data_IF_871068353669
#
_entry.id   IF_871068353669
#
_cell.length_a   1.000
_cell.length_b   1.000
_cell.length_c   1.000
_cell.angle_alpha   90.00
_cell.angle_beta   90.00
_cell.angle_gamma   90.00
#
_symmetry.space_group_name_H-M   'P 1'
#
loop_
_entity.id
_entity.type
_entity.pdbx_description
1 polymer ?
#
# COMPACT_ATOMS: atom_id res chain seq x y z
N UNK A 1 17.71 -2.03 -30.71
CA UNK A 1 18.38 -3.41 -30.51
C UNK A 1 18.19 -3.59 -29.13
N UNK A 2 16.84 -5.32 -28.94
CA UNK A 2 17.58 -6.05 -27.86
C UNK A 2 18.40 -6.25 -27.16
N UNK A 3 18.76 -6.22 -26.33
CA UNK A 3 20.01 -6.95 -25.42
C UNK A 3 19.73 -8.02 -24.94
N UNK A 4 18.92 -8.28 -24.47
CA UNK A 4 18.33 -9.89 -23.43
C UNK A 4 17.20 -9.77 -23.75
N UNK A 5 16.88 -10.83 -23.60
CA UNK A 5 15.73 -10.94 -22.80
C UNK A 5 15.37 -11.55 -21.53
N UNK A 6 14.44 -10.84 -20.91
CA UNK A 6 14.64 -11.28 -19.21
C UNK A 6 13.27 -12.03 -18.49
N UNK A 7 12.86 -13.13 -17.81
CA UNK A 7 12.45 -13.53 -17.26
C UNK A 7 12.13 -13.00 -15.84
N UNK A 8 11.39 -12.48 -15.15
CA UNK A 8 10.72 -12.27 -13.79
C UNK A 8 9.85 -13.13 -13.38
N UNK A 9 10.03 -14.32 -12.43
CA UNK A 9 9.57 -15.14 -11.57
C UNK A 9 9.10 -14.68 -10.19
N UNK A 10 7.97 -14.76 -9.84
CA UNK A 10 7.22 -13.91 -8.48
C UNK A 10 6.41 -15.63 -8.15
N UNK A 11 6.77 -15.95 -7.28
CA UNK A 11 5.83 -17.27 -6.41
C UNK A 11 5.13 -16.47 -4.92
N UNK A 12 4.13 -16.59 -4.74
CA UNK A 12 3.20 -16.15 -3.45
C UNK A 12 2.09 -17.46 -2.97
N UNK A 13 1.80 -17.41 -1.84
CA UNK A 13 0.55 -17.77 -1.37
C UNK A 13 -0.31 -16.90 -1.10
N UNK A 14 -1.83 -17.44 -1.14
CA UNK A 14 -2.63 -16.42 -1.22
C UNK A 14 -3.96 -17.59 -0.15
N UNK A 15 -4.37 -17.60 0.80
CA UNK A 15 -4.57 -17.79 1.82
C UNK A 15 -6.61 -17.71 1.75
N UNK A 16 -6.93 -17.05 0.56
CA UNK A 16 -8.29 -16.78 0.25
C UNK A 16 -8.30 -17.31 -1.30
N UNK A 17 -9.31 -16.94 -1.91
CA UNK A 17 -9.71 -17.04 -2.81
C UNK A 17 -9.78 -15.13 -3.59
N UNK A 18 -9.53 -15.09 -4.56
CA UNK A 18 -9.05 -13.32 -5.06
C UNK A 18 -9.76 -13.31 -6.24
N UNK A 19 -11.20 -12.55 -6.44
CA UNK A 19 -11.78 -11.98 -7.59
C UNK A 19 -11.25 -10.85 -8.03
N UNK A 20 -11.04 -10.83 -9.60
CA UNK A 20 -10.62 -8.70 -9.59
C UNK A 20 -9.63 -8.84 -10.16
N UNK A 21 -8.19 -9.60 -9.46
CA UNK A 21 -7.04 -8.83 -9.04
C UNK A 21 -6.30 -8.34 -10.69
N UNK A 22 -5.71 -7.33 -10.16
CA UNK A 22 -5.31 -6.55 -11.38
C UNK A 22 -3.59 -6.57 -11.32
N UNK A 23 -2.45 -7.13 -12.29
CA UNK A 23 -1.78 -6.96 -12.02
C UNK A 23 -1.12 -5.28 -12.31
N UNK A 24 -0.12 -4.38 -11.90
CA UNK A 24 0.55 -3.60 -12.72
C UNK A 24 2.18 -3.68 -12.51
N UNK A 25 2.15 -2.91 -14.08
CA UNK A 25 3.44 -2.86 -14.36
C UNK A 25 3.45 -1.52 -15.37
N UNK A 26 5.15 -1.49 -15.77
CA UNK A 26 5.29 -0.42 -16.61
C UNK A 26 5.45 -1.24 -18.06
N UNK A 27 5.59 -0.42 -18.99
CA UNK A 27 5.96 -1.05 -20.42
C UNK A 27 4.78 -2.54 -20.60
N UNK A 28 3.68 -2.69 -20.87
CA UNK A 28 2.99 -3.64 -20.94
C UNK A 28 3.15 -4.31 -22.08
N UNK A 29 3.40 -2.80 -23.05
CA UNK A 29 3.42 -3.60 -24.68
C UNK A 29 4.66 -4.23 -25.17
N UNK A 30 5.70 -4.27 -24.34
CA UNK A 30 7.31 -4.83 -24.39
C UNK A 30 7.04 -5.97 -23.52
N UNK A 31 5.88 -6.27 -22.81
CA UNK A 31 5.77 -7.58 -21.53
C UNK A 31 4.43 -8.66 -22.16
N UNK A 32 5.33 -9.45 -21.95
CA UNK A 32 4.13 -10.89 -21.97
C UNK A 32 4.30 -11.31 -20.57
N UNK A 33 2.99 -11.70 -20.15
CA UNK A 33 3.17 -12.21 -18.58
C UNK A 33 1.92 -13.61 -19.17
N UNK A 34 2.63 -14.54 -17.79
CA UNK A 34 1.82 -15.87 -17.37
C UNK A 34 1.55 -15.82 -15.88
N UNK A 35 0.67 -16.02 -15.86
CA UNK A 35 -0.29 -16.58 -14.54
C UNK A 35 -0.54 -17.96 -14.78
N UNK A 36 0.00 -18.93 -13.55
CA UNK A 36 0.13 -20.23 -13.39
C UNK A 36 0.43 -21.17 -14.36
N UNK A 37 1.16 -20.49 -15.34
CA UNK A 37 1.78 -21.29 -16.66
C UNK A 37 0.80 -20.88 -17.75
N UNK A 38 0.14 -20.09 -17.50
CA UNK A 38 -1.13 -19.42 -18.70
C UNK A 38 -0.43 -17.94 -19.21
N UNK A 39 -0.95 -17.99 -20.41
CA UNK A 39 -0.78 -16.41 -20.81
C UNK A 39 -1.27 -15.84 -20.37
N UNK A 40 -1.63 -14.54 -20.01
CA UNK A 40 -2.55 -13.38 -19.85
C UNK A 40 -2.77 -12.56 -20.96
N UNK A 41 -4.30 -12.64 -21.06
CA UNK A 41 -3.95 -11.36 -22.21
C UNK A 41 -3.91 -9.62 -21.58
N UNK A 42 -3.28 -9.05 -22.75
CA UNK A 42 -2.53 -7.76 -22.04
C UNK A 42 -3.54 -6.49 -22.45
N UNK A 43 -4.60 -6.84 -22.08
CA UNK A 43 -5.83 -5.57 -22.35
C UNK A 43 -5.41 -4.65 -21.16
N UNK A 44 -5.31 -3.27 -21.40
CA UNK A 44 -5.01 -2.90 -20.66
C UNK A 44 -6.31 -2.30 -19.81
N UNK A 45 -6.49 -2.23 -18.25
CA UNK A 45 -7.32 -2.04 -17.34
C UNK A 45 -7.49 -0.41 -16.76
N UNK A 46 -6.71 0.54 -17.08
CA UNK A 46 -6.05 1.53 -16.19
C UNK A 46 -5.09 1.35 -15.72
N UNK A 47 -4.73 2.46 -15.19
CA UNK A 47 -3.25 2.83 -13.93
C UNK A 47 -3.49 2.88 -12.98
N UNK A 48 -2.43 2.59 -12.00
CA UNK A 48 -2.58 2.23 -10.42
C UNK A 48 -2.01 3.53 -10.04
N UNK A 49 -0.83 4.36 -10.22
CA UNK A 49 -0.59 5.43 -8.98
C UNK A 49 0.20 6.51 -10.04
N UNK A 50 0.33 6.39 -11.45
CA UNK A 50 0.83 7.15 -12.46
C UNK A 50 0.50 6.33 -13.66
N UNK A 51 0.37 7.27 -14.71
CA UNK A 51 0.05 6.57 -16.42
C UNK A 51 0.99 5.59 -16.70
N UNK A 52 2.32 5.86 -16.20
CA UNK A 52 3.08 4.72 -16.64
C UNK A 52 3.20 3.46 -16.09
N UNK A 53 2.34 3.15 -15.13
CA UNK A 53 2.31 1.97 -14.57
C UNK A 53 0.67 1.49 -14.86
N UNK A 54 0.48 0.92 -15.97
CA UNK A 54 -0.85 0.29 -16.66
C UNK A 54 -0.97 -1.21 -15.41
N UNK A 55 -2.38 -0.79 -15.29
CA UNK A 55 -3.01 -2.23 -15.18
C UNK A 55 -3.56 -2.99 -16.03
N UNK A 56 -3.17 -4.47 -15.94
CA UNK A 56 -3.81 -5.37 -16.54
C UNK A 56 -4.41 -6.54 -15.85
N UNK A 57 -6.04 -6.91 -16.26
CA UNK A 57 -6.83 -8.14 -15.47
C UNK A 57 -5.87 -9.27 -15.41
N UNK A 58 -6.02 -10.15 -13.93
CA UNK A 58 -5.49 -11.38 -13.79
C UNK A 58 -6.40 -12.24 -13.63
N UNK A 59 -6.31 -13.48 -13.88
CA UNK A 59 -7.69 -14.51 -13.49
C UNK A 59 -7.86 -14.61 -11.81
N UNK A 60 -9.15 -14.72 -11.87
CA UNK A 60 -9.20 -15.37 -10.50
C UNK A 60 -8.49 -16.47 -9.71
N UNK A 61 -7.98 -15.94 -8.60
CA UNK A 61 -7.03 -17.07 -7.96
C UNK A 61 -7.97 -17.73 -6.77
N UNK A 62 -7.31 -19.12 -7.12
CA UNK A 62 -8.01 -19.98 -5.86
C UNK A 62 -6.88 -19.76 -4.55
N UNK A 63 -7.42 -20.07 -3.62
CA UNK A 63 -6.39 -20.17 -2.49
C UNK A 63 -5.42 -21.26 -2.27
N UNK A 64 -4.53 -21.23 -2.35
CA UNK A 64 -3.02 -22.07 -2.86
C UNK A 64 -1.89 -21.28 -3.22
N UNK A 65 -0.78 -21.38 -3.79
CA UNK A 65 0.55 -21.12 -4.85
C UNK A 65 -0.11 -20.73 -6.02
N UNK A 66 0.31 -19.49 -6.56
CA UNK A 66 0.50 -18.83 -7.58
C UNK A 66 1.54 -18.52 -8.01
N UNK A 67 1.91 -18.49 -9.51
CA UNK A 67 3.39 -17.99 -10.02
C UNK A 67 2.63 -16.88 -11.10
N UNK A 68 3.12 -15.73 -11.04
CA UNK A 68 3.54 -14.67 -12.07
C UNK A 68 5.01 -14.66 -12.65
N UNK A 69 4.71 -14.99 -14.37
CA UNK A 69 6.03 -14.75 -14.73
C UNK A 69 5.78 -13.60 -16.24
N UNK A 70 6.64 -12.48 -15.71
CA UNK A 70 6.66 -11.52 -17.02
C UNK A 70 8.41 -11.65 -17.71
N UNK A 71 7.99 -12.08 -19.01
CA UNK A 71 9.21 -12.19 -19.85
C UNK A 71 9.24 -10.50 -20.86
N UNK A 72 10.11 -9.81 -21.15
CA UNK A 72 10.41 -8.28 -21.71
C UNK A 72 11.49 -8.47 -21.86
N UNK A 73 11.36 -7.65 -23.11
CA UNK A 73 12.95 -7.67 -24.36
C UNK A 73 13.95 -6.44 -23.19
N UNK A 74 14.92 -6.64 -22.85
CA UNK A 74 15.66 -5.74 -22.10
C UNK A 74 16.61 -5.08 -23.10
N UNK A 75 16.42 -3.68 -23.52
CA UNK A 75 17.21 -2.97 -24.35
C UNK A 75 17.96 -1.54 -23.54
N UNK A 76 18.64 -1.32 -24.18
CA UNK A 76 19.71 0.14 -23.25
C UNK A 76 18.31 1.05 -22.70
N UNK A 77 17.18 0.83 -22.99
CA UNK A 77 16.48 1.93 -22.74
C UNK A 77 15.31 1.39 -21.66
N UNK A 78 15.24 -0.18 -21.09
CA UNK A 78 14.62 -0.44 -20.30
C UNK A 78 14.78 -0.64 -19.14
N UNK A 79 14.58 0.12 -17.95
CA UNK A 79 14.62 -0.53 -16.36
C UNK A 79 13.85 -0.85 -16.22
N UNK A 80 13.94 -2.40 -15.03
CA UNK A 80 13.22 -3.92 -14.62
C UNK A 80 13.16 -2.27 -13.18
N UNK A 81 11.64 -2.30 -13.57
CA UNK A 81 10.74 -1.85 -11.89
C UNK A 81 9.87 -2.69 -11.35
N UNK A 82 9.09 -2.03 -10.67
CA UNK A 82 8.44 -2.60 -9.54
C UNK A 82 7.42 -3.42 -10.57
N UNK A 83 6.93 -4.48 -9.72
CA UNK A 83 5.84 -5.56 -10.14
C UNK A 83 4.55 -5.03 -9.15
N UNK A 84 3.12 -4.86 -9.26
CA UNK A 84 2.28 -4.98 -8.29
C UNK A 84 1.18 -5.73 -8.52
N UNK A 85 0.91 -6.43 -7.06
CA UNK A 85 -0.77 -7.41 -7.04
C UNK A 85 -1.46 -6.51 -6.58
N UNK A 86 -2.29 -6.02 -7.56
CA UNK A 86 -3.25 -5.37 -6.49
C UNK A 86 -4.63 -5.52 -6.61
N UNK A 87 -5.75 -5.84 -6.17
CA UNK A 87 -7.26 -6.48 -6.03
C UNK A 87 -7.43 -6.31 -4.03
N UNK A 88 -8.60 -6.98 -3.83
CA UNK A 88 -9.48 -6.18 -2.58
C UNK A 88 -8.95 -7.96 -1.64
N UNK A 89 -7.84 -7.45 -0.89
CA UNK A 89 -6.90 -8.83 -0.35
C UNK A 89 -6.30 -7.74 0.65
N UNK A 90 -6.23 -8.42 1.84
CA UNK A 90 -4.84 -7.96 2.39
C UNK A 90 -3.82 -8.53 2.94
N UNK A 91 -2.81 -8.24 3.37
CA UNK A 91 -1.23 -9.19 3.10
C UNK A 91 -0.84 -8.99 4.23
N UNK A 92 -0.23 -10.61 4.98
CA UNK A 92 0.56 -10.90 6.12
C UNK A 92 2.04 -10.90 5.49
N UNK A 93 2.87 -10.41 6.59
CA UNK A 93 4.63 -10.60 6.20
C UNK A 93 5.28 -11.89 7.19
N UNK A 94 5.49 -13.05 6.55
CA UNK A 94 6.23 -13.99 6.76
C UNK A 94 7.53 -14.45 6.69
N UNK A 95 8.47 -13.47 7.40
CA UNK A 95 9.89 -13.66 6.95
C UNK A 95 10.10 -12.81 5.93
N UNK A 96 10.35 -13.40 4.90
CA UNK A 96 10.58 -12.76 3.72
C UNK A 96 9.36 -12.59 2.78
N UNK A 97 8.45 -13.04 2.73
CA UNK A 97 7.24 -13.13 2.12
C UNK A 97 6.08 -12.51 2.39
N UNK A 98 5.61 -11.99 1.35
CA UNK A 98 3.69 -11.28 1.66
C UNK A 98 3.09 -12.56 1.12
N UNK A 99 2.28 -12.88 2.00
CA UNK A 99 1.22 -14.36 2.21
C UNK A 99 -0.38 -13.20 1.92
N UNK A 100 -1.14 -13.23 0.92
CA UNK A 100 -2.40 -13.27 0.17
C UNK A 100 -3.08 -13.44 1.34
N UNK A 101 -4.20 -12.42 2.19
CA UNK A 101 -5.00 -13.15 3.27
C UNK A 101 -6.42 -12.50 2.67
N UNK A 102 -7.46 -12.36 3.45
CA UNK A 102 -8.55 -11.93 3.91
C UNK A 102 -8.50 -10.51 3.70
N UNK A 103 -9.49 -9.90 2.62
CA UNK A 103 -9.97 -8.10 2.92
C UNK A 103 -9.87 -7.54 3.96
N UNK A 104 -8.98 -6.86 4.49
CA UNK A 104 -9.07 -5.72 5.65
C UNK A 104 -10.43 -5.06 5.75
N UNK A 105 -11.12 -5.31 6.07
CA UNK A 105 -12.89 -4.39 6.94
C UNK A 105 -12.58 -3.94 7.87
N UNK A 106 -12.25 -3.73 9.13
CA UNK A 106 -11.94 -3.42 10.32
C UNK A 106 -10.28 -3.19 10.81
N UNK A 107 -10.02 -2.07 11.40
CA UNK A 107 -8.98 -1.43 11.99
C UNK A 107 -8.62 -1.24 13.05
N UNK A 108 -7.72 -1.54 13.92
CA UNK A 108 -7.64 -0.87 15.17
C UNK A 108 -6.75 0.54 14.74
N UNK A 109 -6.99 1.63 15.77
CA UNK A 109 -6.08 2.22 16.02
C UNK A 109 -4.89 1.89 16.23
N UNK A 110 -4.08 1.64 15.13
CA UNK A 110 -2.62 1.21 15.35
C UNK A 110 -1.83 1.52 13.86
N UNK A 111 -0.48 0.82 13.69
CA UNK A 111 -0.34 1.01 12.24
C UNK A 111 -0.42 -0.24 11.70
N UNK A 112 -0.81 0.05 10.27
CA UNK A 112 -2.00 -0.86 9.71
C UNK A 112 -0.86 -1.98 8.79
N UNK A 113 0.66 -1.30 9.08
CA UNK A 113 1.80 -2.28 8.29
C UNK A 113 1.44 -4.13 8.88
N UNK A 114 0.92 -3.70 10.38
CA UNK A 114 0.83 -4.78 11.26
C UNK A 114 -1.01 -5.24 11.35
N UNK A 115 -1.66 -4.64 10.67
CA UNK A 115 -3.44 -5.40 10.64
C UNK A 115 -3.32 -5.44 9.13
N UNK A 116 -2.23 -6.35 8.43
CA UNK A 116 -3.31 -6.54 6.86
C UNK A 116 -2.60 -5.61 5.84
N UNK A 117 -2.18 -5.03 6.17
CA UNK A 117 -1.85 -3.42 5.06
C UNK A 117 -0.46 -2.87 5.08
N UNK A 118 0.64 -3.97 4.96
CA UNK A 118 2.11 -3.74 4.71
C UNK A 118 2.46 -2.22 4.10
N UNK A 119 1.79 -2.92 2.42
CA UNK A 119 2.46 -2.57 1.23
C UNK A 119 1.01 -1.16 0.86
N UNK A 120 -0.41 -1.06 1.31
CA UNK A 120 -0.98 -0.09 1.31
C UNK A 120 -0.48 1.80 1.91
N UNK A 121 -1.07 1.91 0.24
CA UNK A 121 0.14 3.62 0.18
C UNK A 121 -1.37 4.14 0.44
N UNK A 122 -2.47 4.12 0.27
CA UNK A 122 -3.20 4.56 -0.15
C UNK A 122 -4.15 5.49 0.65
N UNK A 123 -5.56 5.56 1.04
CA UNK A 123 -6.45 6.19 1.87
C UNK A 123 -7.53 5.49 2.70
N UNK A 124 -7.32 6.03 4.08
CA UNK A 124 -7.87 4.71 4.75
C UNK A 124 -9.43 6.24 5.34
N UNK A 125 -10.06 5.69 5.48
CA UNK A 125 -11.28 6.20 6.17
C UNK A 125 -12.09 5.47 7.19
N UNK A 126 -11.24 5.48 8.95
CA UNK A 126 -12.05 5.18 9.58
C UNK A 126 -14.06 5.53 10.11
N UNK A 127 -14.85 4.34 10.35
CA UNK A 127 -16.55 4.89 10.62
C UNK A 127 -16.18 4.75 12.02
N UNK A 128 -15.98 5.53 12.58
CA UNK A 128 -16.36 5.86 14.29
C UNK A 128 -17.30 6.40 15.08
N UNK A 129 -17.89 5.80 16.51
CA UNK A 129 -18.78 6.31 17.10
C UNK A 129 -17.66 7.45 18.54
N UNK A 130 -18.40 8.45 18.27
CA UNK A 130 -17.65 9.29 19.48
C UNK A 130 -18.07 8.85 20.81
N UNK A 131 -17.40 8.41 21.83
CA UNK A 131 -17.80 8.40 23.15
C UNK A 131 -18.49 9.40 23.77
N UNK A 132 -17.66 10.45 23.73
CA UNK A 132 -17.86 11.76 24.47
C UNK A 132 -18.14 12.89 23.48
N UNK A 133 -19.11 14.25 24.42
CA UNK A 133 -19.11 15.33 23.22
C UNK A 133 -17.78 15.96 23.47
N UNK A 134 -17.63 17.23 22.60
CA UNK A 134 -16.29 18.24 22.26
C UNK A 134 -16.52 18.86 21.01
N UNK A 135 -15.44 20.35 21.51
CA UNK A 135 -15.95 20.93 20.32
C UNK A 135 -14.22 20.70 19.37
N UNK A 136 -13.45 19.74 19.72
CA UNK A 136 -12.57 19.51 19.17
C UNK A 136 -11.93 18.35 19.09
N UNK A 137 -11.13 17.73 17.99
CA UNK A 137 -11.31 16.33 17.66
C UNK A 137 -9.38 16.48 17.72
N UNK A 138 -8.72 16.20 18.39
CA UNK A 138 -6.72 15.81 18.07
C UNK A 138 -6.88 14.36 17.75
N UNK A 139 -5.31 14.59 16.93
CA UNK A 139 -4.98 13.12 16.82
C UNK A 139 -3.49 13.16 16.71
N UNK A 140 -3.12 12.89 18.04
CA UNK A 140 -1.86 13.61 18.38
C UNK A 140 -0.48 12.84 17.86
N UNK A 141 -1.16 11.74 17.37
CA UNK A 141 0.31 10.53 16.71
C UNK A 141 -0.59 9.95 15.66
N UNK A 142 -0.35 10.34 14.13
CA UNK A 142 -0.56 9.74 13.27
C UNK A 142 0.37 9.48 12.60
N UNK A 143 0.43 8.18 11.41
CA UNK A 143 1.34 8.31 9.62
C UNK A 143 0.83 8.17 8.86
N UNK A 144 1.39 9.63 8.42
CA UNK A 144 0.11 9.83 7.06
C UNK A 144 0.77 11.36 6.57
N UNK A 145 -0.11 11.69 5.64
CA UNK A 145 0.40 13.06 5.10
C UNK A 145 -0.35 13.80 5.74
N UNK A 146 -1.87 13.94 5.65
CA UNK A 146 -2.71 14.43 6.40
C UNK A 146 -4.08 13.88 6.58
N UNK A 147 -4.68 14.42 8.11
CA UNK A 147 -6.26 13.60 8.23
C UNK A 147 -7.23 14.86 7.99
N UNK A 148 -8.40 14.05 7.63
CA UNK A 148 -9.72 14.59 7.52
C UNK A 148 -10.85 13.75 8.52
N UNK A 149 -11.33 15.10 9.26
CA UNK A 149 -12.03 14.85 9.96
C UNK A 149 -13.75 15.15 9.58
N UNK A 150 -14.55 14.45 9.30
CA UNK A 150 -16.07 14.49 9.36
C UNK A 150 -16.83 14.38 10.50
N UNK A 151 -17.67 15.25 10.64
CA UNK A 151 -18.10 14.97 12.03
C UNK A 151 -20.28 15.70 11.79
N UNK A 152 -21.03 15.10 11.77
CA UNK A 152 -22.23 16.02 11.44
C UNK A 152 -22.34 17.13 10.64
N UNK A 153 -21.44 15.93 9.59
CA UNK A 153 -21.63 17.66 8.34
C UNK A 153 -20.25 18.57 8.28
N UNK A 154 -19.66 18.39 9.29
CA UNK A 154 -18.85 19.53 9.52
C UNK A 154 -17.36 18.74 9.08
N UNK A 155 -16.59 19.80 8.36
CA UNK A 155 -14.96 19.11 7.97
C UNK A 155 -14.07 20.12 8.86
N UNK A 156 -13.13 19.04 8.87
CA UNK A 156 -11.66 19.88 9.65
C UNK A 156 -10.93 18.93 9.39
N UNK A 157 -9.53 19.31 9.10
CA UNK A 157 -8.34 18.75 8.50
C UNK A 157 -6.99 19.33 9.58
N UNK A 158 -6.31 18.10 9.87
CA UNK A 158 -4.87 18.07 10.17
C UNK A 158 -4.12 17.44 9.40
N UNK A 159 -2.99 18.55 9.73
CA UNK A 159 -1.68 18.70 9.04
C UNK A 159 -0.14 19.12 9.54
N UNK A 160 -1.06 19.38 10.99
CA UNK A 160 0.30 20.43 11.81
C UNK A 160 -0.19 20.26 13.05
N UNK A 161 0.99 20.80 13.83
CA UNK A 161 0.74 21.33 15.13
C UNK A 161 -0.19 21.87 15.46
N UNK A 162 -1.14 22.33 16.35
CA UNK A 162 -1.48 20.77 17.54
C UNK A 162 -1.62 19.32 17.15
N UNK A 163 -2.22 18.93 15.75
CA UNK A 163 -3.02 18.24 15.17
C UNK A 163 -3.94 17.75 15.48
N UNK A 164 -5.15 19.02 15.22
CA UNK A 164 -6.39 19.57 15.93
C UNK A 164 -7.43 20.20 14.92
N UNK A 165 -8.31 19.00 15.11
CA UNK A 165 -9.34 19.72 14.19
C UNK A 165 -10.57 20.18 15.02
N UNK A 166 -10.66 22.06 14.89
CA UNK A 166 -12.29 22.53 15.75
C UNK A 166 -13.84 21.60 14.36
N UNK A 167 -13.47 20.85 15.06
CA UNK A 167 -14.83 19.74 14.90
C UNK A 167 -15.71 19.38 15.97
N UNK A 168 -16.74 19.98 15.98
CA UNK A 168 -17.76 19.65 17.14
C UNK A 168 -18.37 18.11 16.87
N UNK A 169 -18.29 16.78 18.17
CA UNK A 169 -18.60 16.17 18.06
C UNK A 169 -19.64 15.85 19.33
N UNK A 170 -20.72 15.03 18.87
CA UNK A 170 -21.50 14.15 19.98
C UNK A 170 -21.89 13.12 20.82
N UNK A 171 -21.77 13.13 21.70
CA UNK A 171 -21.02 11.69 21.84
C UNK A 171 -22.85 10.41 21.49
N UNK A 172 -22.22 9.60 20.71
CA UNK A 172 -23.09 8.92 20.23
C UNK A 172 -22.97 8.50 18.58
N UNK A 173 -22.45 9.97 18.08
CA UNK A 173 -22.58 10.52 17.10
C UNK A 173 -20.95 10.26 15.93
N UNK A 174 -21.86 9.82 14.83
CA UNK A 174 -20.93 9.23 13.69
C UNK A 174 -19.76 10.08 13.43
N UNK A 175 -18.27 9.63 13.30
CA UNK A 175 -17.52 10.32 13.45
C UNK A 175 -16.21 9.96 12.26
N UNK A 176 -16.07 10.14 10.66
CA UNK A 176 -15.44 9.82 10.16
C UNK A 176 -13.98 10.66 9.96
N UNK A 177 -12.99 9.14 9.92
CA UNK A 177 -11.65 9.95 10.09
C UNK A 177 -10.80 9.58 8.64
N UNK A 178 -10.42 10.29 7.65
CA UNK A 178 -9.63 9.56 6.50
C UNK A 178 -8.64 10.07 7.14
N UNK A 179 -7.50 9.27 7.02
CA UNK A 179 -6.05 9.40 6.96
C UNK A 179 -5.62 9.19 5.40
N UNK A 180 -5.00 10.17 4.93
CA UNK A 180 -4.32 10.51 3.58
C UNK A 180 -2.87 9.86 3.38
N UNK A 181 -2.83 8.63 3.31
CA UNK A 181 -1.33 7.57 3.35
C UNK A 181 -0.15 7.79 3.03
N UNK A 182 0.60 7.27 2.91
CA UNK A 182 2.33 8.01 2.02
C UNK A 182 2.35 6.07 0.49
N UNK A 183 2.96 6.54 -0.25
CA UNK A 183 3.57 6.01 -1.12
C UNK A 183 4.97 5.38 -0.66
N UNK A 184 5.63 5.78 0.91
CA UNK A 184 6.75 4.64 1.33
C UNK A 184 6.77 3.41 1.43
N UNK A 185 6.15 2.48 2.04
CA UNK A 185 5.94 1.26 1.55
C UNK A 185 5.38 0.72 -0.45
N UNK A 186 5.00 0.96 -0.76
CA UNK A 186 4.56 0.88 -2.20
C UNK A 186 5.70 1.53 -3.21
N UNK A 187 6.40 2.41 -3.36
CA UNK A 187 7.20 2.80 -3.60
C UNK A 187 8.75 2.99 -3.77
N UNK A 188 9.00 2.97 -2.38
CA UNK A 188 9.86 3.24 -0.92
C UNK A 188 11.19 2.72 -0.81
N UNK A 189 12.00 2.60 -0.36
CA UNK A 189 13.34 1.78 -0.58
C UNK A 189 12.88 0.15 0.70
N UNK A 190 12.31 -0.47 0.14
CA UNK A 190 11.16 -1.21 1.50
C UNK A 190 12.39 -2.37 2.45
N UNK A 191 13.78 -2.82 1.73
CA UNK A 191 14.22 -3.53 1.81
C UNK A 191 16.18 -2.60 2.59
N UNK A 192 15.86 -1.32 2.93
CA UNK A 192 16.92 -0.13 3.28
C UNK A 192 17.05 -0.54 4.94
N UNK A 193 18.08 -1.10 5.15
CA UNK A 193 18.34 -1.59 6.88
C UNK A 193 19.20 -0.63 7.48
N UNK A 194 19.14 0.51 7.05
CA UNK A 194 19.41 1.56 7.56
C UNK A 194 18.45 3.00 7.83
N UNK A 195 18.18 3.08 9.49
CA UNK A 195 17.46 4.00 9.65
C UNK A 195 17.90 5.14 9.96
N UNK A 196 17.62 6.69 9.04
CA UNK A 196 18.49 7.93 8.83
C UNK A 196 18.92 8.06 7.75
N UNK A 197 19.08 7.40 6.91
CA UNK A 197 18.94 7.97 5.34
C UNK A 197 18.31 9.65 5.53
N UNK A 198 18.79 10.71 5.82
CA UNK A 198 18.41 12.38 5.31
C UNK A 198 17.56 12.30 4.12
N UNK A 199 18.40 11.88 3.34
CA UNK A 199 17.76 12.11 1.58
C UNK A 199 17.13 10.11 1.03
N UNK A 200 16.36 10.11 0.44
CA UNK A 200 16.25 9.06 -0.48
C UNK A 200 16.34 9.40 -1.73
N UNK A 201 17.79 7.99 -2.28
CA UNK A 201 17.38 8.62 -3.73
C UNK A 201 18.05 7.60 -4.61
N UNK A 202 18.12 7.04 -5.49
CA UNK A 202 18.90 6.49 -6.76
C UNK A 202 19.35 4.59 -5.40
N UNK A 203 20.66 5.67 -4.45
CA UNK A 203 21.56 4.20 -3.96
C UNK A 203 20.81 3.83 -3.21
N UNK A 204 19.53 4.22 -2.72
CA UNK A 204 18.43 3.61 -1.21
C UNK A 204 17.93 2.75 -2.04
N UNK A 205 17.68 2.44 -2.81
CA UNK A 205 17.46 1.04 -4.11
C UNK A 205 18.04 0.25 -4.75
N UNK A 206 19.42 0.42 -4.19
CA UNK A 206 20.84 -0.45 -5.07
C UNK A 206 21.71 -0.73 -3.24
N UNK A 207 21.17 -0.68 -2.27
CA UNK A 207 21.74 -0.86 -1.09
C UNK A 207 22.78 -2.41 -1.00
N UNK A 208 23.75 -2.60 -0.27
CA UNK A 208 24.17 -4.08 -0.03
C UNK A 208 25.07 -3.83 1.29
N UNK A 209 25.43 -5.35 1.58
CA UNK A 209 26.11 -4.96 2.94
C UNK A 209 24.99 -4.77 4.16
N UNK A 210 25.96 -4.19 4.91
CA UNK A 210 24.98 -3.89 6.54
C UNK A 210 23.76 -3.11 6.15
N UNK A 211 23.78 -2.31 4.72
CA UNK A 211 22.56 -1.24 4.30
C UNK A 211 21.22 -2.02 3.98
N UNK A 212 21.43 -3.29 3.64
CA UNK A 212 20.34 -4.09 2.72
C UNK A 212 19.72 -5.12 3.75
N UNK A 213 18.56 -5.36 3.75
CA UNK A 213 18.06 -5.85 4.35
C UNK A 213 16.84 -7.07 3.50
N UNK A 214 16.86 -8.54 3.10
CA UNK A 214 16.15 -9.06 2.78
C UNK A 214 14.95 -9.10 3.36
N UNK A 215 14.77 -9.03 4.57
CA UNK A 215 13.24 -8.70 5.43
C UNK A 215 12.98 -7.31 4.81
N UNK A 216 11.40 -7.29 5.11
CA UNK A 216 10.49 -5.30 4.90
C UNK A 216 10.80 -4.55 5.70
N UNK A 217 11.74 -3.63 5.86
CA UNK A 217 11.89 -2.23 6.37
C UNK A 217 10.63 -1.68 6.30
N UNK A 218 9.38 -1.54 6.28
CA UNK A 218 8.22 -0.98 5.94
C UNK A 218 8.33 0.19 6.90
N UNK A 219 7.40 1.59 6.81
CA UNK A 219 7.41 2.61 7.13
C UNK A 219 5.89 2.67 8.03
N UNK A 220 5.60 2.72 9.48
CA UNK A 220 4.08 2.98 10.14
C UNK A 220 3.41 3.33 9.13
N UNK A 221 2.08 3.06 8.74
CA UNK A 221 0.95 4.37 8.64
C UNK A 221 0.06 4.16 9.53
N UNK A 222 -1.51 4.85 9.26
CA UNK A 222 -2.47 4.85 10.10
C UNK A 222 -2.35 5.79 11.72
N UNK A 223 -3.22 5.86 12.56
CA UNK A 223 -3.53 6.44 13.66
C UNK A 223 -3.00 5.48 14.50
N UNK A 224 -1.52 5.89 14.98
CA UNK A 224 -1.10 5.27 16.14
C UNK A 224 -1.25 5.41 17.45
N UNK A 225 -2.30 6.18 17.73
CA UNK A 225 -3.00 6.60 19.22
C UNK A 225 -3.77 7.17 19.24
N UNK A 226 -4.87 6.56 20.02
CA UNK A 226 -6.27 6.62 20.26
C UNK A 226 -6.28 8.38 19.66
N UNK A 227 -7.29 8.78 19.25
CA UNK A 227 -7.60 10.15 19.10
C UNK A 227 -8.35 10.61 20.36
N UNK A 228 -8.02 11.91 19.83
CA UNK A 228 -8.62 12.80 21.98
C UNK A 228 -9.94 13.73 21.57
N UNK A 229 -11.14 13.25 21.91
CA UNK A 229 -11.97 14.59 22.41
C UNK A 229 -11.80 15.51 23.21
N UNK A 230 -11.71 16.78 22.68
CA UNK A 230 -11.65 18.06 23.37
C UNK A 230 -13.01 18.69 23.72
N UNK A 231 -13.68 18.99 25.23
CA UNK A 231 -14.56 19.95 25.47
C UNK A 231 -13.73 21.10 25.67
#
# INVERSE_FOLDING_TARGET
MELASVCLRFRFEARVDVADAQLALENPEESQVMFDGRPVAMNLTGHFTDKAIATVALPDMVAGTHTIEIQLSFTKKTSIEWVYLLGDFGVTIEGLHGVVTAPVRTLSFGDWTLQGLPFYGGNVTYHCTAPVAGDAVQLPHFKGTAVKVCSQGQVGVIYRAPYQAEVPVKAGAAVDITVFGHRANCFGPIHLAEPGLVWLGPDSYRTKGTFFSPEFQLRPLGITSAPIVYA
#
